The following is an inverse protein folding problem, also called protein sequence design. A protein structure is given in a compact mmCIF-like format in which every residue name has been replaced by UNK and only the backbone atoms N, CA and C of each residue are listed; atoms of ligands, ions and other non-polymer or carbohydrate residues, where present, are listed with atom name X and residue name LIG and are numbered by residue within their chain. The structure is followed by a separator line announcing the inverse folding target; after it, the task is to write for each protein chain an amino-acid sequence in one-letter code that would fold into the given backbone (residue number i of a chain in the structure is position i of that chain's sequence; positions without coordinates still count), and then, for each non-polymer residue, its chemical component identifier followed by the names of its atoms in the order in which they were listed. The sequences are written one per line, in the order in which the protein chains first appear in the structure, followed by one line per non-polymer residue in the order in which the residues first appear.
data_IF_463895301777
#
_entry.id   IF_463895301777
#
_cell.length_a   1.000
_cell.length_b   1.000
_cell.length_c   1.000
_cell.angle_alpha   90.00
_cell.angle_beta   90.00
_cell.angle_gamma   90.00
#
_symmetry.space_group_name_H-M   'P 1'
#
loop_
_entity.id
_entity.type
_entity.pdbx_description
1 polymer ?
#
# COMPACT_ATOMS: atom_id res chain seq x y z
N UNK A 1 -13.36 12.72 -19.60
CA UNK A 1 -13.07 11.45 -18.87
C UNK A 1 -11.39 11.96 -19.07
N UNK A 2 -10.87 12.83 -18.11
CA UNK A 2 -9.50 13.01 -18.76
C UNK A 2 -8.92 13.04 -17.73
N UNK A 3 -9.14 12.67 -16.45
CA UNK A 3 -8.57 13.62 -15.26
C UNK A 3 -7.77 12.44 -14.62
N UNK A 4 -7.99 11.40 -15.43
CA UNK A 4 -7.07 9.84 -14.87
C UNK A 4 -6.34 9.59 -15.64
N UNK A 5 -5.53 10.50 -16.37
CA UNK A 5 -4.84 10.04 -17.79
C UNK A 5 -3.48 10.82 -17.54
N UNK A 6 -3.53 11.92 -17.04
CA UNK A 6 -2.28 13.17 -17.13
C UNK A 6 -1.49 12.10 -15.38
N UNK A 7 -1.91 11.60 -14.46
CA UNK A 7 -1.10 10.63 -13.63
C UNK A 7 -0.71 9.69 -13.80
N UNK A 8 -0.62 9.25 -15.23
CA UNK A 8 0.09 7.81 -14.99
C UNK A 8 1.38 7.99 -15.52
N UNK A 9 1.77 9.08 -15.71
CA UNK A 9 3.25 9.32 -16.74
C UNK A 9 4.76 8.89 -15.89
N UNK A 10 4.69 9.45 -14.46
CA UNK A 10 5.86 9.30 -13.66
C UNK A 10 6.22 9.48 -11.99
N UNK A 11 4.74 9.17 -11.55
CA UNK A 11 4.80 9.45 -10.04
C UNK A 11 3.41 8.71 -9.34
N UNK A 12 3.29 7.51 -9.97
CA UNK A 12 2.01 6.76 -9.27
C UNK A 12 2.46 5.59 -8.77
N UNK A 13 3.34 5.47 -7.46
CA UNK A 13 3.54 4.67 -6.69
C UNK A 13 3.63 5.83 -5.42
N UNK A 14 2.80 5.81 -4.57
CA UNK A 14 2.17 6.72 -3.44
C UNK A 14 1.14 6.13 -2.73
N UNK A 15 -0.28 6.96 -4.16
CA UNK A 15 -1.10 6.71 -3.98
C UNK A 15 -1.83 5.28 -3.81
N UNK A 16 -1.49 4.13 -4.74
CA UNK A 16 -2.10 2.72 -4.72
C UNK A 16 -1.72 1.88 -3.07
N UNK A 17 -0.41 2.62 -3.13
CA UNK A 17 0.15 2.14 -0.98
C UNK A 17 -0.93 2.25 -0.45
N UNK A 18 -1.23 3.68 -0.02
CA UNK A 18 -2.15 3.99 0.56
C UNK A 18 -3.84 3.61 1.04
N UNK A 19 -4.24 3.23 -0.75
CA UNK A 19 -5.03 2.58 -0.90
C UNK A 19 -5.29 1.18 -0.09
N UNK A 20 -3.93 0.20 -0.66
CA UNK A 20 -4.19 -1.03 -0.27
C UNK A 20 -4.01 -0.86 1.44
N UNK A 21 -2.81 -0.08 1.75
CA UNK A 21 -2.79 0.09 3.50
C UNK A 21 -4.99 0.48 3.99
N UNK A 22 -4.97 1.80 3.75
CA UNK A 22 -6.42 1.99 4.33
C UNK A 22 -7.43 0.38 4.03
N UNK A 23 -7.38 -0.12 2.81
CA UNK A 23 -7.99 -1.60 2.65
C UNK A 23 -7.74 -2.52 3.82
N UNK A 24 -6.59 -2.62 4.19
CA UNK A 24 -6.35 -3.71 4.97
C UNK A 24 -6.70 -3.51 6.31
N UNK A 25 -6.74 -2.69 6.62
CA UNK A 25 -6.86 -1.57 7.86
C UNK A 25 -8.43 -1.65 8.06
N UNK A 26 -9.34 -1.19 7.30
CA UNK A 26 -10.78 -1.31 7.06
C UNK A 26 -11.20 -2.46 7.28
N UNK A 27 -10.84 -3.59 6.40
CA UNK A 27 -10.72 -4.84 6.45
C UNK A 27 -10.44 -6.01 7.65
N UNK A 28 -9.67 -5.42 8.37
CA UNK A 28 -8.79 -5.64 9.80
C UNK A 28 -7.75 -6.95 9.29
N UNK A 29 -7.50 -7.24 7.95
CA UNK A 29 -6.26 -7.75 7.73
C UNK A 29 -5.12 -7.69 7.63
N UNK A 30 -4.09 -8.76 7.71
CA UNK A 30 -2.76 -8.39 7.57
C UNK A 30 -2.28 -7.92 6.43
N UNK A 31 -1.17 -6.86 5.80
CA UNK A 31 -0.99 -6.26 4.71
C UNK A 31 0.23 -7.27 4.06
N UNK A 32 0.27 -7.88 3.30
CA UNK A 32 1.43 -8.99 2.76
C UNK A 32 2.65 -7.92 1.61
N UNK A 33 3.43 -7.30 2.30
CA UNK A 33 4.42 -6.81 1.18
C UNK A 33 5.81 -6.73 1.21
N UNK A 34 6.66 -6.97 0.38
CA UNK A 34 7.91 -7.31 0.31
C UNK A 34 8.84 -5.85 0.88
N UNK A 35 7.63 -4.57 1.09
CA UNK A 35 8.36 -3.22 1.07
C UNK A 35 8.05 -2.67 2.40
N UNK A 36 7.92 -3.82 3.23
CA UNK A 36 7.60 -3.83 4.98
C UNK A 36 8.13 -2.32 5.18
N UNK A 37 9.18 -1.57 4.93
CA UNK A 37 9.61 -0.07 5.45
C UNK A 37 8.94 0.89 5.32
N UNK A 38 7.78 0.90 3.59
CA UNK A 38 7.06 1.71 3.53
C UNK A 38 5.83 1.75 4.29
N UNK A 39 5.42 0.47 4.48
CA UNK A 39 4.43 0.68 5.54
C UNK A 39 4.21 0.30 6.97
N UNK A 40 5.86 0.59 7.68
CA UNK A 40 5.95 0.67 9.10
C UNK A 40 5.06 1.41 10.18
N UNK A 41 5.10 2.64 9.27
CA UNK A 41 4.77 3.87 9.74
C UNK A 41 2.90 3.47 9.76
N UNK A 42 2.68 3.04 9.33
CA UNK A 42 0.96 3.03 9.11
C UNK A 42 0.56 2.40 10.52
N UNK A 43 0.01 3.09 11.38
CA UNK A 43 -0.57 2.76 12.71
C UNK A 43 -1.53 1.79 12.92
N UNK A 44 -1.82 0.72 13.29
CA UNK A 44 -2.82 -0.67 13.45
C UNK A 44 -2.89 -1.53 12.03
N UNK A 45 -1.94 -1.49 11.07
CA UNK A 45 -1.49 -2.29 10.52
C UNK A 45 -0.47 -3.76 10.64
N UNK A 46 -1.25 -4.30 10.70
CA UNK A 46 -0.16 -6.03 10.65
C UNK A 46 0.52 -6.04 9.07
N UNK A 47 1.64 -6.35 9.47
CA UNK A 47 2.70 -6.78 8.23
C UNK A 47 3.07 -7.78 7.95
N UNK A 48 2.86 -8.85 6.98
CA UNK A 48 3.64 -9.87 6.58
C UNK A 48 5.00 -9.58 5.47
N UNK A 49 5.69 -10.20 6.12
CA UNK A 49 6.82 -10.22 5.47
C UNK A 49 7.07 -11.24 4.09
N UNK A 50 6.55 -11.90 3.00
CA UNK A 50 6.64 -12.95 2.27
C UNK A 50 7.64 -13.64 2.04
N UNK A 51 9.04 -12.31 2.48
CA UNK A 51 10.52 -12.91 2.05
C UNK A 51 11.02 -13.59 3.25
N UNK A 52 10.02 -14.01 4.04
CA UNK A 52 10.28 -14.96 5.46
C UNK A 52 11.46 -16.14 5.04
N UNK A 53 12.62 -16.04 4.96
CA UNK A 53 13.61 -17.82 5.18
C UNK A 53 13.50 -18.31 6.25
#
# INVERSE_FOLDING_TARGET
MDRVIALRGQSAIKLPDAIIAASALVEGLPLMTGNVADFKSVSGLTLLDPSGS
#
